data_IF_610152670552
#
_entry.id   IF_610152670552
#
_cell.length_a   1.000
_cell.length_b   1.000
_cell.length_c   1.000
_cell.angle_alpha   90.00
_cell.angle_beta   90.00
_cell.angle_gamma   90.00
#
_symmetry.space_group_name_H-M   'P 1'
#
loop_
_entity.id
_entity.type
_entity.pdbx_description
1 polymer ?
#
# COMPACT_ATOMS: atom_id res chain seq x y z
N UNK A 1 4.85 -25.87 -14.00
CA UNK A 1 4.95 -24.63 -13.53
C UNK A 1 5.07 -23.50 -14.30
N UNK A 2 3.72 -23.00 -14.02
CA UNK A 2 3.31 -22.11 -15.53
C UNK A 2 4.23 -20.83 -14.83
N UNK A 3 4.89 -20.05 -15.72
CA UNK A 3 5.43 -18.79 -15.26
C UNK A 3 4.37 -17.42 -15.37
N UNK A 4 3.79 -17.03 -13.98
CA UNK A 4 2.88 -16.58 -13.48
C UNK A 4 3.75 -15.16 -13.73
N UNK A 5 3.32 -14.59 -15.19
CA UNK A 5 3.88 -12.79 -15.23
C UNK A 5 2.66 -12.10 -14.41
N UNK A 6 4.07 -11.31 -13.94
CA UNK A 6 3.50 -10.14 -13.06
C UNK A 6 2.61 -9.25 -13.63
N UNK A 7 1.71 -8.96 -12.99
CA UNK A 7 1.17 -7.78 -13.81
C UNK A 7 1.18 -6.53 -13.54
N UNK A 8 2.81 -5.97 -13.25
CA UNK A 8 3.50 -4.95 -13.05
C UNK A 8 4.21 -4.97 -14.07
N UNK A 9 4.89 -3.56 -14.29
CA UNK A 9 5.95 -3.40 -15.20
C UNK A 9 6.87 -3.81 -14.56
N UNK A 10 8.13 -4.40 -15.62
CA UNK A 10 9.34 -4.79 -15.15
C UNK A 10 10.00 -3.06 -14.59
N UNK A 11 10.89 -3.10 -13.67
CA UNK A 11 11.64 -1.60 -13.61
C UNK A 11 12.92 -1.49 -14.68
N UNK A 12 12.87 -0.93 -15.00
CA UNK A 12 13.94 -0.08 -16.12
C UNK A 12 14.78 1.01 -15.45
N UNK A 13 15.79 0.84 -14.68
CA UNK A 13 16.87 1.62 -14.03
C UNK A 13 17.47 2.23 -14.64
N UNK A 14 17.87 1.99 -15.93
CA UNK A 14 18.41 3.15 -16.75
C UNK A 14 17.70 4.07 -17.57
N UNK A 15 16.34 3.56 -17.87
CA UNK A 15 15.16 4.70 -18.26
C UNK A 15 14.89 5.47 -16.80
N UNK A 16 14.68 4.82 -15.61
CA UNK A 16 14.83 6.01 -14.69
C UNK A 16 15.72 6.99 -14.26
N UNK A 17 16.67 6.41 -14.38
CA UNK A 17 17.95 7.43 -14.59
C UNK A 17 18.16 9.00 -15.67
N UNK A 18 17.05 8.64 -16.48
CA UNK A 18 16.95 9.79 -17.65
C UNK A 18 16.30 11.09 -17.05
N UNK A 19 15.74 11.08 -16.07
CA UNK A 19 14.93 12.24 -15.10
C UNK A 19 15.02 11.70 -13.87
N UNK A 20 16.09 12.72 -12.93
CA UNK A 20 16.06 13.28 -12.15
C UNK A 20 15.46 14.61 -11.21
N UNK A 21 15.24 14.88 -10.10
CA UNK A 21 14.90 16.12 -9.47
C UNK A 21 15.41 16.38 -8.37
N UNK A 22 15.52 17.14 -7.95
CA UNK A 22 15.76 17.54 -6.40
C UNK A 22 14.93 17.38 -5.49
N UNK A 23 15.11 17.15 -3.92
CA UNK A 23 13.73 17.07 -3.55
C UNK A 23 13.57 18.15 -3.19
N UNK A 24 12.18 18.07 -3.34
CA UNK A 24 10.76 19.34 -2.76
C UNK A 24 10.70 18.91 -1.56
N UNK A 25 10.81 20.62 -0.14
CA UNK A 25 10.88 20.12 1.31
C UNK A 25 11.83 18.81 1.56
N UNK A 26 12.78 19.01 1.64
CA UNK A 26 13.77 18.01 1.85
C UNK A 26 13.70 17.38 3.43
N UNK A 27 13.34 18.34 4.22
CA UNK A 27 13.33 17.97 5.55
C UNK A 27 11.74 17.57 6.09
N UNK A 28 10.69 17.41 5.22
CA UNK A 28 9.20 17.01 5.57
C UNK A 28 9.33 15.22 5.99
N UNK A 29 9.29 14.93 7.51
CA UNK A 29 9.59 13.69 7.36
C UNK A 29 8.22 12.66 6.55
N UNK A 30 8.87 11.66 6.09
CA UNK A 30 7.88 10.92 5.25
C UNK A 30 7.83 9.56 5.83
N UNK A 31 6.48 8.63 6.48
CA UNK A 31 6.72 7.55 6.76
C UNK A 31 5.82 6.77 5.13
N UNK A 32 7.09 6.29 4.84
CA UNK A 32 6.16 4.93 3.67
C UNK A 32 5.20 3.99 3.63
N UNK A 33 4.17 4.42 3.78
CA UNK A 33 2.86 3.92 4.69
C UNK A 33 2.60 2.49 3.57
N UNK A 34 3.45 1.94 2.39
CA UNK A 34 3.06 0.62 1.49
C UNK A 34 4.48 0.42 0.66
N UNK A 35 5.14 -0.36 1.33
CA UNK A 35 6.15 -0.96 0.29
C UNK A 35 6.57 -2.41 0.44
N UNK A 36 6.85 -3.72 -0.74
CA UNK A 36 7.03 -4.82 -1.22
C UNK A 36 8.23 -4.42 -0.81
N UNK A 37 9.23 -6.04 -0.57
CA UNK A 37 10.47 -6.66 -0.65
C UNK A 37 9.89 -8.11 -1.38
N UNK A 38 10.84 -8.32 -2.64
CA UNK A 38 11.10 -9.71 -3.34
C UNK A 38 12.42 -9.25 -4.02
N UNK A 39 12.26 -11.06 -4.22
CA UNK A 39 13.43 -11.49 -5.24
C UNK A 39 12.62 -12.34 -5.99
N UNK A 40 12.51 -12.10 -7.24
CA UNK A 40 11.24 -12.84 -8.23
C UNK A 40 12.05 -13.04 -9.86
N UNK A 41 12.01 -13.67 -10.51
CA UNK A 41 12.61 -13.48 -12.01
C UNK A 41 12.16 -12.41 -12.32
N UNK A 42 11.24 -11.72 -12.18
CA UNK A 42 10.93 -10.50 -12.82
C UNK A 42 11.65 -9.22 -12.36
N UNK A 43 12.34 -9.53 -11.51
CA UNK A 43 13.69 -8.72 -10.80
C UNK A 43 13.59 -8.69 -9.06
N UNK A 44 14.49 -8.64 -8.41
CA UNK A 44 15.02 -7.97 -7.29
C UNK A 44 14.70 -6.71 -6.60
N UNK A 45 13.91 -6.64 -5.63
CA UNK A 45 14.03 -5.79 -4.79
C UNK A 45 13.70 -6.23 -3.54
N UNK A 46 15.07 -6.13 -2.48
CA UNK A 46 15.20 -5.71 -1.28
C UNK A 46 15.59 -4.73 -0.88
N UNK A 47 16.47 -5.34 0.76
CA UNK A 47 17.07 -4.15 1.38
C UNK A 47 17.91 -3.14 0.90
N UNK A 48 18.53 -3.45 -0.21
CA UNK A 48 19.54 -2.50 -0.76
C UNK A 48 18.86 -1.43 -2.07
N UNK A 49 18.27 -2.47 -2.28
CA UNK A 49 17.41 -1.95 -3.62
C UNK A 49 16.64 -0.72 -2.98
N UNK A 50 15.89 -1.30 -2.06
CA UNK A 50 15.14 0.19 -1.21
C UNK A 50 15.76 1.62 0.11
N UNK A 51 16.77 0.90 0.28
CA UNK A 51 17.42 1.54 1.24
C UNK A 51 18.30 2.77 -0.12
N UNK A 52 18.51 2.11 -1.41
CA UNK A 52 19.05 2.98 -2.23
C UNK A 52 17.95 4.25 -2.50
N UNK A 53 16.74 3.81 -2.87
CA UNK A 53 16.12 4.19 -3.34
C UNK A 53 15.61 5.59 -2.32
N UNK A 54 15.40 5.41 -1.53
CA UNK A 54 15.60 6.22 0.03
C UNK A 54 16.74 6.89 -0.08
N UNK A 55 18.18 6.58 -0.21
CA UNK A 55 19.41 7.76 0.45
C UNK A 55 19.40 8.82 -1.31
N UNK A 56 19.09 8.30 -2.34
CA UNK A 56 19.41 9.14 -3.81
C UNK A 56 18.13 9.62 -4.09
N UNK A 57 16.61 9.50 -3.27
CA UNK A 57 15.58 10.49 -3.27
C UNK A 57 15.89 11.75 -3.04
N UNK A 58 17.10 11.86 -1.73
CA UNK A 58 17.06 13.16 -0.81
C UNK A 58 16.10 13.31 0.45
N UNK A 59 15.01 13.06 0.13
CA UNK A 59 13.83 12.74 1.52
C UNK A 59 14.05 12.57 2.11
N UNK A 60 13.16 12.84 3.42
CA UNK A 60 13.94 12.58 4.96
C UNK A 60 12.80 11.46 5.20
N UNK A 61 12.67 10.03 4.72
CA UNK A 61 12.14 8.67 4.51
C UNK A 61 12.46 8.44 6.19
N UNK A 62 11.41 8.47 7.01
CA UNK A 62 11.70 7.80 8.78
C UNK A 62 11.40 6.88 8.94
N UNK A 63 10.67 6.41 8.46
CA UNK A 63 10.19 4.56 8.94
C UNK A 63 8.97 4.24 7.40
N UNK A 64 8.85 2.56 7.35
CA UNK A 64 8.14 2.14 6.20
C UNK A 64 7.43 1.28 6.73
N UNK A 65 6.20 0.92 6.05
CA UNK A 65 5.03 -0.18 6.58
C UNK A 65 5.36 -1.14 5.60
N UNK A 66 6.07 -2.34 5.56
CA UNK A 66 5.80 -3.30 4.59
C UNK A 66 4.79 -3.92 5.08
N UNK A 67 3.91 -4.46 3.04
CA UNK A 67 3.09 -5.38 3.32
C UNK A 67 3.07 -6.58 2.66
N UNK A 68 2.41 -7.53 2.76
CA UNK A 68 2.65 -8.74 1.84
C UNK A 68 2.41 -8.91 1.06
N UNK A 69 3.56 -9.41 0.06
CA UNK A 69 3.30 -9.79 -1.23
C UNK A 69 3.50 -11.15 -2.06
N UNK A 70 3.27 -12.09 -0.90
CA UNK A 70 3.53 -13.25 -0.88
C UNK A 70 5.38 -13.51 -1.25
N UNK A 71 5.83 -12.97 -0.96
CA UNK A 71 7.75 -13.07 -0.88
C UNK A 71 7.82 -14.04 0.36
N UNK A 72 9.10 -14.78 0.32
CA UNK A 72 9.47 -15.66 1.28
C UNK A 72 8.70 -16.47 2.41
N UNK A 73 7.29 -16.83 1.56
CA UNK A 73 6.95 -17.73 2.52
C UNK A 73 7.59 -18.94 3.05
N UNK A 74 7.15 -19.54 3.86
CA UNK A 74 7.64 -21.28 4.18
C UNK A 74 7.99 -22.43 3.10
N UNK A 75 8.32 -22.98 2.72
CA UNK A 75 8.84 -23.88 1.87
C UNK A 75 8.00 -25.37 2.73
N UNK A 76 8.07 -25.48 4.02
CA UNK A 76 7.47 -26.50 4.63
C UNK A 76 6.30 -26.08 5.60
N UNK A 77 5.64 -27.09 6.13
CA UNK A 77 4.81 -27.01 6.79
C UNK A 77 3.21 -26.99 6.53
N UNK A 78 2.03 -26.59 7.37
CA UNK A 78 0.87 -26.27 6.85
C UNK A 78 0.62 -25.44 6.04
N UNK A 79 -0.60 -25.21 4.85
CA UNK A 79 -0.41 -24.52 4.19
C UNK A 79 -0.77 -22.74 4.45
N UNK A 80 -1.66 -22.77 5.49
CA UNK A 80 -2.03 -21.97 6.42
C UNK A 80 -0.99 -21.11 7.50
N UNK A 81 0.25 -21.72 7.22
CA UNK A 81 0.86 -21.01 7.61
C UNK A 81 2.48 -20.74 7.29
N UNK A 82 2.03 -20.72 5.86
CA UNK A 82 3.34 -20.77 4.93
C UNK A 82 3.26 -19.18 4.91
N UNK A 83 2.46 -18.17 4.87
CA UNK A 83 2.78 -16.67 5.37
C UNK A 83 3.53 -16.12 6.45
N UNK A 84 3.47 -17.03 7.67
CA UNK A 84 4.37 -16.83 8.60
C UNK A 84 5.85 -16.55 7.69
N UNK A 85 6.48 -16.82 7.20
CA UNK A 85 7.81 -16.82 6.25
C UNK A 85 8.04 -15.65 6.14
N UNK A 86 7.06 -15.07 5.64
CA UNK A 86 6.95 -13.66 5.20
C UNK A 86 6.72 -12.47 6.16
N UNK A 87 6.46 -12.80 7.30
CA UNK A 87 6.30 -11.95 9.01
C UNK A 87 8.38 -11.96 9.11
N UNK A 88 8.39 -13.25 9.19
CA UNK A 88 9.86 -13.28 9.71
C UNK A 88 10.81 -12.75 8.95
N UNK A 89 10.88 -12.94 7.49
CA UNK A 89 11.68 -12.03 6.64
C UNK A 89 11.42 -10.78 6.71
N UNK A 90 10.43 -9.76 6.44
CA UNK A 90 10.31 -8.74 7.30
C UNK A 90 10.65 -8.10 8.35
N UNK A 91 10.16 -8.87 9.63
CA UNK A 91 11.05 -8.99 10.82
C UNK A 91 12.50 -8.77 10.71
N UNK A 92 13.24 -9.45 9.52
CA UNK A 92 14.89 -10.07 9.44
C UNK A 92 15.31 -8.70 8.67
N UNK A 93 14.28 -7.84 7.89
CA UNK A 93 14.77 -6.83 7.25
C UNK A 93 14.78 -5.42 8.13
N UNK A 94 13.37 -5.77 9.15
CA UNK A 94 13.29 -4.16 10.25
C UNK A 94 14.77 -4.58 11.21
N UNK A 95 15.32 -5.33 11.72
CA UNK A 95 16.48 -5.81 12.37
C UNK A 95 18.06 -5.28 11.45
N UNK A 96 17.73 -5.48 9.77
CA UNK A 96 19.11 -4.96 9.17
C UNK A 96 18.92 -3.63 8.91
N UNK A 97 17.56 -2.25 9.17
CA UNK A 97 17.17 -1.21 8.99
C UNK A 97 17.98 -0.46 10.65
N UNK A 98 17.66 -1.42 11.27
CA UNK A 98 17.90 -1.07 12.86
C UNK A 98 19.70 -1.10 13.10
N UNK A 99 20.67 -1.86 12.19
CA UNK A 99 21.85 -1.67 12.22
C UNK A 99 22.86 -0.68 11.91
N UNK A 100 22.03 0.41 11.32
CA UNK A 100 22.16 1.80 10.83
C UNK A 100 23.40 1.45 9.53
N UNK A 101 23.55 0.27 8.82
CA UNK A 101 24.16 0.18 7.84
C UNK A 101 23.59 0.58 6.28
N UNK A 102 21.98 0.92 6.65
CA UNK A 102 21.25 1.07 5.19
C UNK A 102 20.68 2.87 5.79
N UNK A 103 19.97 2.68 4.94
CA UNK A 103 19.20 4.38 5.30
C UNK A 103 18.66 4.68 6.13
N UNK A 104 19.16 5.86 6.88
CA UNK A 104 18.44 6.62 7.94
C UNK A 104 17.17 6.70 8.20
N UNK A 105 16.53 5.27 8.30
CA UNK A 105 15.04 4.75 8.45
C UNK A 105 14.86 3.79 8.91
N UNK A 106 13.38 3.48 9.52
CA UNK A 106 13.31 2.35 10.32
C UNK A 106 12.81 1.48 9.67
N UNK A 107 13.16 0.52 8.43
CA UNK A 107 12.24 -0.15 7.46
C UNK A 107 11.78 -1.26 8.17
N UNK A 108 10.43 -1.28 7.19
CA UNK A 108 9.56 -2.68 7.75
C UNK A 108 9.07 -2.37 9.65
N UNK A 109 9.11 -1.00 10.04
CA UNK A 109 8.53 -0.75 11.48
C UNK A 109 7.55 -1.38 11.79
N UNK A 110 6.59 -1.13 10.58
CA UNK A 110 5.08 -2.09 10.85
C UNK A 110 5.59 -3.04 9.60
N UNK A 111 4.47 -4.11 9.94
CA UNK A 111 4.20 -5.23 8.62
C UNK A 111 2.70 -5.58 8.78
N UNK A 112 2.29 -5.70 7.57
CA UNK A 112 1.18 -6.19 6.92
C UNK A 112 1.29 -7.41 6.53
N UNK A 113 0.89 -8.63 7.50
CA UNK A 113 0.93 -10.01 7.10
C UNK A 113 -0.03 -10.69 5.94
N UNK A 114 -0.08 -11.65 5.85
CA UNK A 114 -0.59 -12.78 4.84
C UNK A 114 -1.54 -13.58 5.08
N UNK A 115 -1.75 -14.00 6.39
CA UNK A 115 -2.12 -15.11 6.92
C UNK A 115 -3.62 -14.82 6.38
N UNK A 116 -4.36 -16.13 5.59
CA UNK A 116 -5.76 -16.34 5.41
C UNK A 116 -6.90 -15.89 6.17
N UNK A 117 -7.46 -14.66 5.79
CA UNK A 117 -8.62 -14.64 7.01
C UNK A 117 -10.21 -16.11 6.43
N UNK A 118 -10.41 -16.57 5.74
CA UNK A 118 -11.04 -17.81 4.84
C UNK A 118 -10.99 -18.59 6.57
N UNK A 119 -9.81 -19.42 6.98
CA UNK A 119 -10.10 -19.73 8.10
C UNK A 119 -11.03 -19.19 9.16
N UNK A 120 -11.34 -18.18 9.05
CA UNK A 120 -12.25 -17.73 10.08
C UNK A 120 -11.95 -17.82 11.44
N UNK A 121 -12.32 -18.38 12.47
CA UNK A 121 -12.02 -18.37 14.02
C UNK A 121 -11.12 -19.01 14.00
N UNK A 122 -10.66 -20.13 13.29
CA UNK A 122 -9.68 -20.76 13.39
C UNK A 122 -8.05 -20.43 13.19
N UNK A 123 -8.14 -19.06 12.77
CA UNK A 123 -6.84 -18.66 12.10
C UNK A 123 -6.27 -17.98 13.88
N UNK A 124 -6.90 -17.76 14.73
CA UNK A 124 -6.40 -17.41 16.11
C UNK A 124 -5.13 -17.80 16.61
N UNK A 125 -4.35 -19.20 16.62
CA UNK A 125 -3.33 -19.51 16.99
C UNK A 125 -2.65 -18.91 16.36
N UNK A 126 -2.77 -19.39 14.49
CA UNK A 126 -1.92 -18.51 13.57
C UNK A 126 -1.64 -17.03 13.64
N UNK A 127 -2.43 -16.33 14.06
CA UNK A 127 -2.49 -14.49 14.69
C UNK A 127 -1.26 -14.73 15.94
N UNK A 128 -1.60 -15.42 17.07
CA UNK A 128 -1.07 -15.12 18.03
C UNK A 128 0.60 -15.48 17.84
N UNK A 129 1.01 -16.37 16.81
CA UNK A 129 2.30 -17.22 16.43
C UNK A 129 2.75 -15.73 15.32
N UNK A 130 2.75 -15.09 14.99
CA UNK A 130 2.46 -13.82 13.73
C UNK A 130 2.97 -12.49 14.72
N UNK A 131 2.00 -12.60 15.94
CA UNK A 131 2.52 -11.26 16.98
C UNK A 131 3.79 -11.76 17.45
N UNK A 132 4.26 -13.39 17.85
CA UNK A 132 5.46 -13.79 18.67
C UNK A 132 6.11 -13.30 17.84
N UNK A 133 6.25 -14.09 16.40
CA UNK A 133 7.32 -14.14 15.18
C UNK A 133 7.74 -12.25 15.21
N UNK A 134 7.28 -11.69 14.66
CA UNK A 134 7.33 -10.09 14.34
C UNK A 134 7.81 -9.26 15.24
N UNK A 135 8.46 -9.75 16.66
CA UNK A 135 9.03 -8.62 17.74
C UNK A 135 7.83 -7.42 17.94
N UNK A 136 6.59 -7.27 17.65
CA UNK A 136 5.52 -5.86 18.01
C UNK A 136 5.82 -5.44 16.80
N UNK A 137 6.35 -5.88 15.74
CA UNK A 137 5.97 -5.09 14.24
C UNK A 137 4.37 -5.14 13.57
N UNK A 138 4.07 -6.44 13.30
CA UNK A 138 2.81 -6.90 13.04
C UNK A 138 1.47 -5.80 13.24
N UNK A 139 0.79 -5.40 12.54
CA UNK A 139 -0.16 -4.14 12.82
C UNK A 139 -1.40 -4.70 11.91
N UNK A 140 -1.16 -5.23 10.97
CA UNK A 140 -2.33 -5.95 10.56
C UNK A 140 -2.28 -7.10 9.33
N UNK A 141 -3.26 -7.57 8.83
CA UNK A 141 -3.17 -8.67 7.32
C UNK A 141 -3.91 -8.03 6.26
N UNK A 142 -3.53 -8.37 4.87
CA UNK A 142 -3.33 -8.21 4.06
C UNK A 142 -4.10 -9.88 3.23
N UNK A 143 -5.43 -9.49 2.20
CA UNK A 143 -5.75 -10.64 1.77
C UNK A 143 -6.52 -10.05 0.46
N UNK A 144 -5.55 -10.71 -0.85
CA UNK A 144 -6.12 -10.82 -2.47
C UNK A 144 -7.58 -10.41 -2.15
N UNK A 145 -8.63 -9.44 -2.86
CA UNK A 145 -9.68 -9.00 -2.70
C UNK A 145 -9.97 -8.75 -3.96
N UNK A 146 -8.96 -8.07 -4.88
CA UNK A 146 -9.49 -7.25 -6.22
C UNK A 146 -9.87 -8.46 -7.15
N UNK A 147 -11.01 -8.52 -7.34
CA UNK A 147 -11.91 -9.15 -8.53
C UNK A 147 -12.56 -8.30 -9.77
N UNK A 148 -12.53 -8.97 -11.07
CA UNK A 148 -13.61 -7.93 -11.79
C UNK A 148 -14.26 -9.39 -12.90
N UNK A 149 -14.86 -9.25 -13.57
CA UNK A 149 -15.54 -10.30 -14.44
C UNK A 149 -14.90 -9.93 -16.03
N UNK A 150 -13.93 -8.86 -16.23
CA UNK A 150 -13.35 -8.92 -17.26
C UNK A 150 -11.48 -9.47 -16.93
N UNK A 151 -11.61 -10.19 -17.64
CA UNK A 151 -10.08 -11.01 -17.49
C UNK A 151 -8.58 -9.46 -18.06
N UNK A 152 -9.14 -8.58 -18.69
CA UNK A 152 -8.09 -7.58 -18.94
C UNK A 152 -8.14 -6.70 -17.97
N UNK A 153 -8.90 -6.74 -17.08
CA UNK A 153 -8.50 -5.81 -15.27
C UNK A 153 -7.96 -7.03 -14.78
N UNK A 154 -6.71 -7.16 -14.83
CA UNK A 154 -6.14 -7.81 -13.73
C UNK A 154 -4.80 -6.86 -12.57
N UNK A 155 -4.05 -7.01 -11.32
CA UNK A 155 -3.28 -6.89 -10.69
C UNK A 155 -3.05 -7.53 -10.30
N UNK A 156 -3.08 -8.64 -9.95
CA UNK A 156 -2.49 -9.86 -9.24
C UNK A 156 -2.62 -11.28 -9.93
N UNK A 157 -1.20 -11.86 -9.49
CA UNK A 157 -1.06 -13.09 -10.66
C UNK A 157 -2.00 -14.30 -10.00
N UNK A 158 -3.06 -13.58 -8.77
CA UNK A 158 -3.90 -14.74 -8.09
C UNK A 158 -5.67 -13.91 -8.31
N UNK A 159 -5.92 -14.26 -9.11
CA UNK A 159 -7.80 -13.53 -9.24
C UNK A 159 -8.11 -14.29 -7.74
N UNK A 160 -8.55 -13.48 -7.04
CA UNK A 160 -9.82 -14.31 -5.89
C UNK A 160 -11.24 -14.33 -5.90
N UNK A 161 -12.01 -15.51 -5.73
CA UNK A 161 -13.60 -15.57 -6.03
C UNK A 161 -14.09 -13.90 -5.88
N UNK A 162 -15.11 -13.95 -6.23
CA UNK A 162 -16.30 -12.65 -6.73
C UNK A 162 -16.93 -12.49 -5.31
N UNK A 163 -17.16 -11.78 -4.54
CA UNK A 163 -17.55 -11.71 -3.37
C UNK A 163 -17.18 -12.01 -1.90
N UNK A 164 -15.79 -12.67 -2.06
CA UNK A 164 -14.79 -12.95 -1.27
C UNK A 164 -14.87 -12.05 0.22
N UNK A 165 -15.00 -10.71 0.54
CA UNK A 165 -15.37 -10.46 1.42
C UNK A 165 -16.70 -10.39 2.31
N UNK A 166 -17.68 -10.59 1.31
CA UNK A 166 -19.23 -11.24 1.99
C UNK A 166 -19.21 -12.44 2.50
N UNK A 167 -17.81 -13.59 1.94
CA UNK A 167 -18.11 -14.89 3.02
C UNK A 167 -18.27 -14.78 4.31
N UNK A 168 -19.17 -15.64 4.73
CA UNK A 168 -19.05 -15.65 6.68
C UNK A 168 -17.77 -15.78 7.18
N UNK A 169 -16.69 -16.96 6.62
CA UNK A 169 -15.35 -17.13 6.49
C UNK A 169 -14.50 -16.15 7.20
N UNK A 170 -14.95 -15.66 5.98
CA UNK A 170 -13.84 -14.28 5.73
C UNK A 170 -14.40 -13.36 6.94
N UNK A 171 -15.41 -12.74 7.04
CA UNK A 171 -16.36 -11.81 8.14
C UNK A 171 -15.95 -12.56 9.34
N UNK A 172 -15.55 -13.90 9.65
CA UNK A 172 -15.37 -14.63 10.99
C UNK A 172 -14.03 -14.00 11.09
N UNK A 173 -12.93 -13.85 10.08
CA UNK A 173 -11.30 -13.78 10.01
C UNK A 173 -11.03 -12.62 10.64
N UNK A 174 -11.88 -11.68 9.84
CA UNK A 174 -11.75 -9.82 10.44
C UNK A 174 -12.02 -9.51 11.45
N UNK A 175 -13.32 -9.81 12.08
CA UNK A 175 -13.67 -9.85 13.74
C UNK A 175 -12.43 -10.46 14.17
N UNK A 176 -11.99 -11.72 13.59
CA UNK A 176 -10.50 -12.35 14.76
C UNK A 176 -9.63 -11.11 14.55
N UNK A 177 -9.25 -10.60 13.81
CA UNK A 177 -8.58 -9.46 13.27
C UNK A 177 -8.64 -8.47 14.37
N UNK A 178 -9.89 -7.61 14.55
CA UNK A 178 -10.31 -6.89 15.55
C UNK A 178 -10.44 -7.34 16.43
N UNK A 179 -10.37 -8.48 17.61
CA UNK A 179 -10.31 -8.79 18.79
C UNK A 179 -8.61 -8.78 19.11
N UNK A 180 -7.89 -8.83 18.03
CA UNK A 180 -6.25 -8.67 18.33
C UNK A 180 -5.67 -7.17 17.88
N UNK A 181 -6.65 -6.22 18.10
CA UNK A 181 -6.45 -4.89 17.47
C UNK A 181 -5.75 -4.68 16.46
N UNK A 182 -5.66 -5.59 15.40
CA UNK A 182 -4.93 -5.84 13.67
C UNK A 182 -6.03 -5.38 12.72
N UNK A 183 -5.45 -4.10 11.70
CA UNK A 183 -5.72 -3.66 10.94
C UNK A 183 -6.21 -4.69 9.95
N UNK A 184 -6.92 -4.57 8.79
CA UNK A 184 -7.31 -5.04 7.64
C UNK A 184 -7.05 -4.00 6.54
N UNK A 185 -5.96 -4.27 5.68
CA UNK A 185 -5.61 -3.50 4.80
C UNK A 185 -6.35 -4.50 3.23
N UNK A 186 -6.68 -3.28 2.53
CA UNK A 186 -7.85 -4.17 1.35
C UNK A 186 -7.45 -3.77 0.32
N UNK A 187 -6.94 -4.23 -0.75
CA UNK A 187 -6.73 -3.79 -2.20
C UNK A 187 -8.07 -4.55 -2.73
N UNK A 188 -8.46 -3.38 -3.20
CA UNK A 188 -10.02 -3.84 -4.20
C UNK A 188 -10.23 -3.17 -5.60
N UNK A 189 -10.85 -3.64 -6.44
CA UNK A 189 -11.49 -2.56 -7.40
C UNK A 189 -12.72 -1.71 -6.69
N UNK A 190 -12.82 -0.37 -7.18
CA UNK A 190 -13.80 0.46 -7.41
C UNK A 190 -15.71 -0.11 -7.47
N UNK A 191 -15.49 -0.97 -8.13
CA UNK A 191 -16.73 -1.95 -7.96
C UNK A 191 -16.91 -2.98 -7.18
N UNK A 192 -15.73 -2.83 -5.60
CA UNK A 192 -15.78 -3.57 -4.64
C UNK A 192 -16.64 -2.66 -3.73
N UNK A 193 -16.24 -1.65 -3.40
CA UNK A 193 -16.25 -0.97 -2.59
C UNK A 193 -17.31 -0.74 -1.72
N UNK A 194 -18.48 -1.09 -2.34
CA UNK A 194 -19.67 -0.85 -1.05
C UNK A 194 -19.69 -3.08 -0.15
N UNK A 195 -18.64 -3.52 -0.72
CA UNK A 195 -18.39 -4.62 -0.16
C UNK A 195 -17.91 -4.36 0.99
N UNK A 196 -17.28 -3.91 0.72
CA UNK A 196 -16.07 -3.07 2.09
C UNK A 196 -16.60 -2.18 2.83
N UNK A 197 -17.77 -1.24 2.56
CA UNK A 197 -18.45 -0.74 3.67
C UNK A 197 -19.28 -1.38 4.21
N UNK A 198 -19.89 -2.51 3.48
CA UNK A 198 -20.60 -3.47 4.62
C UNK A 198 -19.93 -4.08 5.94
N UNK A 199 -18.73 -4.38 5.46
CA UNK A 199 -17.78 -5.23 6.30
C UNK A 199 -17.87 -4.09 7.07
N UNK A 200 -17.19 -3.23 7.53
CA UNK A 200 -16.85 -1.73 7.94
C UNK A 200 -17.80 -1.95 8.98
N UNK A 201 -19.00 -1.33 8.45
CA UNK A 201 -20.08 -1.42 9.21
C UNK A 201 -20.42 -2.46 9.96
N UNK A 202 -20.36 -3.84 10.02
CA UNK A 202 -20.71 -4.64 10.47
C UNK A 202 -19.36 -4.74 11.35
N UNK A 203 -18.50 -4.49 11.31
CA UNK A 203 -16.93 -4.49 12.68
C UNK A 203 -16.42 -3.11 12.63
N UNK A 204 -17.34 -2.13 13.32
CA UNK A 204 -17.02 -0.96 13.81
C UNK A 204 -15.47 -0.67 14.59
N UNK A 205 -15.35 -1.96 15.06
CA UNK A 205 -13.69 -2.04 15.75
C UNK A 205 -12.76 -2.40 14.95
N UNK A 206 -12.73 -3.03 14.00
CA UNK A 206 -12.10 -3.20 13.21
C UNK A 206 -11.20 -1.63 12.34
N UNK A 207 -10.21 -1.83 12.34
CA UNK A 207 -9.37 -0.83 11.39
C UNK A 207 -9.49 -1.32 10.27
N UNK A 208 -10.29 -0.43 8.60
CA UNK A 208 -10.12 -0.84 7.89
C UNK A 208 -8.90 0.28 7.12
N UNK A 209 -7.93 -0.20 6.34
CA UNK A 209 -6.98 0.74 5.62
C UNK A 209 -7.12 0.24 3.95
N UNK A 210 -7.90 1.34 2.81
CA UNK A 210 -8.34 1.15 1.61
C UNK A 210 -6.90 1.14 0.67
N UNK A 211 -6.19 0.33 0.21
CA UNK A 211 -5.09 0.52 -0.33
C UNK A 211 -5.66 1.17 -2.09
N UNK A 212 -4.46 1.52 -2.17
CA UNK A 212 -4.25 1.83 -4.02
C UNK A 212 -5.39 2.71 -3.95
N UNK A 213 -5.98 4.10 -3.49
CA UNK A 213 -7.36 5.51 -3.65
C UNK A 213 -8.51 4.45 -3.67
N UNK A 214 -8.33 3.07 -3.69
CA UNK A 214 -9.88 2.82 -3.82
C UNK A 214 -9.76 1.83 -5.53
N UNK A 215 -9.31 1.49 -5.43
CA UNK A 215 -8.59 0.58 -6.84
C UNK A 215 -9.62 1.61 -7.99
N UNK A 216 -9.45 3.01 -8.22
CA UNK A 216 -10.31 2.94 -9.68
C UNK A 216 -9.49 2.34 -10.96
N UNK A 217 -10.09 1.86 -11.41
CA UNK A 217 -9.83 0.90 -12.83
C UNK A 217 -9.86 1.57 -14.18
N UNK A 218 -8.90 1.79 -14.91
CA UNK A 218 -8.42 2.97 -16.00
C UNK A 218 -8.42 2.26 -17.33
N UNK A 219 -8.69 0.57 -17.21
CA UNK A 219 -8.52 -0.64 -18.12
C UNK A 219 -9.59 -1.59 -18.93
N UNK A 220 -9.19 -2.12 -19.83
CA UNK A 220 -11.10 -2.90 -20.03
C UNK A 220 -12.03 -2.27 -20.39
N UNK A 221 -13.00 -2.61 -20.14
CA UNK A 221 -14.35 -1.64 -20.08
C UNK A 221 -14.40 -0.24 -19.61
N UNK A 222 -13.68 0.14 -18.52
CA UNK A 222 -13.55 1.17 -17.85
C UNK A 222 -11.85 1.61 -18.01
N UNK A 223 -12.30 3.00 -19.16
CA UNK A 223 -11.16 3.61 -19.86
C UNK A 223 -10.77 4.84 -19.11
N UNK A 224 -9.68 5.26 -18.67
CA UNK A 224 -9.83 6.14 -17.95
C UNK A 224 -10.72 8.01 -18.42
N UNK A 225 -10.91 7.63 -19.52
CA UNK A 225 -11.47 8.60 -19.89
C UNK A 225 -13.37 7.97 -19.54
N UNK A 226 -13.64 7.60 -19.18
CA UNK A 226 -14.94 7.02 -19.11
C UNK A 226 -15.69 7.70 -17.39
N UNK A 227 -16.03 8.80 -17.89
CA UNK A 227 -17.18 9.79 -16.48
C UNK A 227 -17.57 9.16 -15.47
N UNK A 228 -18.16 7.80 -15.98
CA UNK A 228 -19.18 6.77 -15.25
C UNK A 228 -18.57 5.81 -14.36
N UNK A 229 -17.37 5.61 -14.31
CA UNK A 229 -16.15 4.69 -13.60
C UNK A 229 -15.86 6.28 -12.57
N UNK A 230 -15.23 7.20 -13.05
CA UNK A 230 -15.28 8.21 -11.42
C UNK A 230 -16.43 8.33 -11.09
N UNK A 231 -17.39 8.72 -11.47
CA UNK A 231 -18.58 8.91 -10.55
C UNK A 231 -19.18 7.26 -10.10
N UNK A 232 -18.64 6.41 -10.22
CA UNK A 232 -19.09 4.52 -9.34
C UNK A 232 -18.20 5.23 -8.43
N UNK A 233 -16.45 5.56 -8.53
CA UNK A 233 -15.50 5.21 -7.57
C UNK A 233 -16.05 6.46 -6.38
N UNK A 234 -16.24 7.49 -7.36
CA UNK A 234 -16.38 8.56 -6.09
C UNK A 234 -17.48 8.30 -5.43
N UNK A 235 -18.51 8.01 -5.28
CA UNK A 235 -19.71 7.45 -4.62
C UNK A 235 -19.39 6.19 -3.70
N UNK A 236 -18.50 5.02 -4.13
CA UNK A 236 -17.92 4.07 -3.28
C UNK A 236 -17.11 4.84 -1.85
N UNK A 237 -16.37 5.53 -2.61
CA UNK A 237 -15.14 6.12 -1.66
C UNK A 237 -16.17 7.34 -0.86
N UNK A 238 -17.06 7.81 -1.23
CA UNK A 238 -18.22 8.75 -0.06
C UNK A 238 -18.39 8.01 0.59
N UNK A 239 -19.34 6.47 0.59
CA UNK A 239 -19.67 5.83 1.80
C UNK A 239 -18.68 5.31 2.67
N UNK A 240 -17.65 4.75 2.01
CA UNK A 240 -16.60 4.24 3.23
C UNK A 240 -16.18 5.60 4.02
N UNK A 241 -16.18 7.11 3.28
CA UNK A 241 -15.79 8.14 4.11
C UNK A 241 -16.72 8.17 5.47
N UNK A 242 -17.69 8.01 5.18
CA UNK A 242 -19.04 7.77 6.03
C UNK A 242 -18.71 7.06 7.81
N UNK A 243 -17.79 6.04 7.39
CA UNK A 243 -17.27 5.10 8.60
C UNK A 243 -16.18 5.53 9.18
N UNK A 244 -16.12 5.99 10.51
CA UNK A 244 -14.85 6.52 11.38
C UNK A 244 -14.06 5.43 11.18
N UNK A 245 -13.69 4.01 10.89
CA UNK A 245 -12.92 2.76 11.05
C UNK A 245 -12.26 2.49 9.85
N UNK A 246 -12.66 3.82 8.85
CA UNK A 246 -11.57 3.54 7.69
C UNK A 246 -10.94 4.47 7.20
N UNK A 247 -9.61 4.31 6.91
CA UNK A 247 -9.09 5.23 6.29
C UNK A 247 -7.81 4.83 4.98
N UNK A 248 -7.41 5.62 4.35
CA UNK A 248 -7.24 5.64 2.65
C UNK A 248 -5.52 5.41 2.37
N UNK A 249 -4.83 4.66 1.44
CA UNK A 249 -3.43 4.89 1.15
C UNK A 249 -3.87 5.53 -0.30
N UNK A 250 -3.41 7.08 -0.31
CA UNK A 250 -2.99 7.73 -2.01
C UNK A 250 -1.89 6.78 -1.91
N UNK A 251 -2.19 6.28 -3.45
CA UNK A 251 -0.87 5.42 -3.68
C UNK A 251 -1.37 4.60 -5.05
N UNK A 252 -0.65 3.60 -5.13
CA UNK A 252 -0.81 2.41 -6.80
C UNK A 252 -1.17 3.61 -7.75
N UNK A 253 -0.98 4.59 -8.42
CA UNK A 253 -0.82 5.52 -9.50
C UNK A 253 -0.17 4.71 -10.36
N UNK A 254 0.93 4.08 -9.99
CA UNK A 254 2.10 3.41 -10.89
C UNK A 254 1.54 1.85 -11.90
N UNK A 255 0.08 1.28 -10.86
CA UNK A 255 -0.23 0.07 -11.80
C UNK A 255 -0.88 0.34 -13.19
N UNK A 256 -0.55 -0.68 -13.93
CA UNK A 256 -1.45 -1.36 -15.29
C UNK A 256 -2.82 -0.87 -15.05
N UNK A 257 -3.61 -1.45 -13.81
CA UNK A 257 -4.82 -1.28 -13.96
C UNK A 257 -5.42 0.02 -14.07
N UNK A 258 -4.46 0.99 -13.41
CA UNK A 258 -4.99 2.70 -13.32
C UNK A 258 -5.07 3.42 -14.91
N UNK A 259 -4.67 2.43 -15.57
CA UNK A 259 -4.46 3.12 -17.26
C UNK A 259 -3.91 3.92 -17.72
N UNK A 260 -2.71 4.63 -16.92
CA UNK A 260 -1.97 5.72 -17.22
C UNK A 260 -0.61 5.11 -17.59
N UNK A 261 -0.23 5.36 -18.28
CA UNK A 261 0.51 5.18 -19.92
C UNK A 261 2.11 5.69 -20.02
N UNK A 262 2.56 6.26 -18.57
CA UNK A 262 4.30 7.13 -18.40
C UNK A 262 4.96 6.25 -18.92
N UNK A 263 5.56 4.63 -18.83
CA UNK A 263 6.57 3.79 -19.08
C UNK A 263 6.35 3.14 -20.69
N UNK A 264 5.32 4.17 -21.56
CA UNK A 264 5.40 4.51 -22.95
C UNK A 264 6.15 5.30 -23.17
N UNK A 265 6.77 6.35 -22.70
CA UNK A 265 7.34 7.49 -22.95
C UNK A 265 8.66 7.47 -23.38
N UNK A 266 9.25 7.84 -23.92
CA UNK A 266 10.94 7.91 -24.16
C UNK A 266 11.58 8.47 -22.60
N UNK A 267 10.79 8.81 -21.84
CA UNK A 267 11.81 9.18 -20.81
C UNK A 267 10.68 9.26 -19.72
N UNK A 268 11.28 9.06 -17.88
CA UNK A 268 10.12 9.26 -17.33
C UNK A 268 9.49 10.15 -16.91
N UNK A 269 8.36 10.16 -16.61
CA UNK A 269 7.33 11.60 -16.12
C UNK A 269 8.40 12.22 -15.25
N UNK A 270 8.13 13.83 -14.77
CA UNK A 270 8.39 14.57 -13.86
C UNK A 270 7.35 14.74 -12.75
N UNK A 271 7.76 15.25 -11.41
CA UNK A 271 6.86 15.01 -10.67
C UNK A 271 5.10 16.30 -10.83
N UNK A 272 5.77 16.59 -11.67
CA UNK A 272 4.79 17.61 -12.29
C UNK A 272 3.61 17.41 -12.85
N UNK A 273 4.07 16.37 -14.03
CA UNK A 273 3.57 15.76 -14.73
C UNK A 273 2.12 14.82 -14.00
N UNK A 274 2.75 14.07 -12.97
CA UNK A 274 2.31 13.35 -12.27
C UNK A 274 1.27 13.69 -11.62
N UNK A 275 1.80 15.01 -10.54
CA UNK A 275 1.19 15.76 -9.72
C UNK A 275 -0.23 16.16 -10.33
N UNK A 276 -0.14 16.87 -11.77
CA UNK A 276 -1.24 17.32 -12.44
C UNK A 276 -2.21 15.79 -13.05
N UNK A 277 -2.08 14.60 -13.29
CA UNK A 277 -2.49 13.69 -13.78
C UNK A 277 -3.38 12.62 -12.65
N UNK A 278 -2.52 13.02 -10.80
CA UNK A 278 -3.37 12.29 -9.92
C UNK A 278 -4.36 13.67 -9.08
N UNK A 279 -4.00 14.74 -9.60
CA UNK A 279 -4.61 15.76 -8.51
C UNK A 279 -6.41 15.62 -8.37
N UNK A 280 -7.09 14.91 -9.31
CA UNK A 280 -8.81 14.64 -8.89
C UNK A 280 -8.83 13.59 -8.21
N UNK A 281 -8.01 12.86 -8.45
CA UNK A 281 -8.34 11.65 -7.48
C UNK A 281 -7.93 12.23 -6.02
N UNK A 282 -6.64 12.61 -5.57
CA UNK A 282 -6.33 13.39 -4.37
C UNK A 282 -7.35 14.07 -3.67
N UNK A 283 -7.61 15.25 -4.80
CA UNK A 283 -9.27 16.02 -3.63
C UNK A 283 -9.82 15.37 -3.06
N UNK A 284 -10.31 14.64 -4.16
CA UNK A 284 -11.51 13.75 -4.07
C UNK A 284 -11.37 12.93 -2.63
N UNK A 285 -10.42 12.39 -2.32
CA UNK A 285 -10.10 11.87 -1.25
C UNK A 285 -9.57 12.13 -0.15
N UNK A 286 -9.19 13.61 -0.32
CA UNK A 286 -8.87 13.92 0.71
C UNK A 286 -10.29 15.12 1.11
N UNK A 287 -10.90 15.46 0.01
CA UNK A 287 -11.91 16.11 0.37
C UNK A 287 -12.70 15.35 1.29
N UNK A 288 -13.42 14.11 1.09
CA UNK A 288 -14.35 13.15 1.90
C UNK A 288 -13.82 12.52 3.10
N UNK A 289 -12.38 12.60 3.33
CA UNK A 289 -11.77 11.96 4.58
C UNK A 289 -11.28 12.62 5.35
N UNK A 290 -10.86 13.83 4.78
CA UNK A 290 -10.09 14.67 5.59
C UNK A 290 -8.78 14.29 5.73
N UNK A 291 -7.61 14.93 5.79
CA UNK A 291 -6.08 14.31 6.15
C UNK A 291 -5.64 13.86 7.07
N UNK A 292 -6.70 13.53 8.23
CA UNK A 292 -6.15 12.35 9.11
C UNK A 292 -6.57 11.33 8.89
N UNK A 293 -7.49 10.64 7.71
CA UNK A 293 -7.42 9.68 7.56
C UNK A 293 -6.66 9.27 5.96
N UNK A 294 -6.16 10.02 5.60
CA UNK A 294 -5.02 9.73 4.43
C UNK A 294 -3.92 9.33 4.44
N UNK A 295 -2.80 8.68 4.17
CA UNK A 295 -1.80 8.45 4.17
C UNK A 295 -1.32 8.32 2.75
N UNK A 296 0.33 9.27 2.12
CA UNK A 296 0.56 8.85 0.99
C UNK A 296 1.61 7.30 1.77
N UNK A 297 1.59 6.92 0.19
CA UNK A 297 2.60 5.67 -0.30
C UNK A 297 3.21 4.98 -1.25
N UNK A 298 4.21 4.84 -1.37
CA UNK A 298 5.13 4.23 -3.15
C UNK A 298 4.70 3.45 -3.65
N UNK A 299 3.91 2.13 -2.43
CA UNK A 299 3.80 0.79 -3.45
C UNK A 299 4.83 0.31 -4.47
N UNK A 300 5.80 0.62 -3.71
CA UNK A 300 7.41 0.28 -4.27
C UNK A 300 7.60 -1.13 -3.95
N UNK A 301 8.34 -2.25 -5.42
CA UNK A 301 8.35 -1.71 -6.72
C UNK A 301 7.45 -1.74 -7.55
N UNK A 302 6.49 -1.64 -7.08
CA UNK A 302 5.09 -2.58 -8.64
C UNK A 302 4.87 -0.95 -9.08
N UNK A 303 4.89 0.11 -8.66
CA UNK A 303 4.87 1.15 -9.28
C UNK A 303 6.36 1.98 -9.72
N UNK A 304 7.48 1.73 -9.39
CA UNK A 304 9.05 1.98 -9.80
C UNK A 304 9.03 1.59 -11.07
N UNK A 305 8.11 0.99 -11.75
CA UNK A 305 8.06 0.55 -13.24
C UNK A 305 7.62 1.86 -14.24
N UNK A 306 6.99 2.73 -13.14
CA UNK A 306 6.51 3.77 -14.29
C UNK A 306 7.22 5.07 -14.33
N UNK A 307 7.73 5.17 -12.57
CA UNK A 307 8.31 6.55 -11.66
C UNK A 307 9.35 5.85 -11.10
N UNK A 308 10.21 7.32 -10.21
CA UNK A 308 11.15 6.73 -9.74
C UNK A 308 10.61 7.18 -8.59
N UNK A 309 11.42 6.84 -7.05
CA UNK A 309 11.28 6.98 -5.78
C UNK A 309 11.07 8.50 -5.61
N UNK A 310 12.44 9.20 -5.65
CA UNK A 310 12.00 10.44 -5.92
C UNK A 310 11.64 11.56 -6.40
N UNK A 311 10.93 10.90 -7.41
CA UNK A 311 10.02 12.08 -8.81
C UNK A 311 8.38 11.53 -8.31
N UNK A 312 7.99 10.58 -7.55
CA UNK A 312 6.80 9.78 -6.40
C UNK A 312 6.36 10.92 -5.49
N UNK A 313 7.61 11.37 -4.33
CA UNK A 313 7.47 12.24 -3.35
C UNK A 313 7.43 13.44 -3.40
N UNK A 314 8.81 13.89 -4.60
CA UNK A 314 7.96 14.82 -5.33
C UNK A 314 6.72 15.43 -6.03
N UNK A 315 6.05 14.39 -6.52
CA UNK A 315 4.64 14.42 -6.74
C UNK A 315 3.54 14.44 -5.72
N UNK A 316 3.58 13.69 -5.13
CA UNK A 316 3.05 13.99 -3.55
C UNK A 316 3.04 15.38 -3.02
N UNK A 317 4.42 16.03 -2.62
CA UNK A 317 4.81 16.92 -2.26
C UNK A 317 4.06 18.60 -3.19
N UNK A 318 3.85 17.85 -4.79
CA UNK A 318 3.19 18.84 -5.20
C UNK A 318 1.79 19.00 -5.16
N UNK A 319 1.37 17.66 -5.06
CA UNK A 319 -0.42 17.82 -4.62
C UNK A 319 -0.90 18.42 -3.28
N UNK A 320 0.28 18.85 -2.20
CA UNK A 320 -0.28 19.22 -0.93
C UNK A 320 0.03 20.85 -0.94
N UNK A 321 0.65 20.98 -1.98
CA UNK A 321 1.02 22.49 -2.13
C UNK A 321 0.60 23.85 -1.49
N UNK A 322 -1.11 23.63 -1.52
CA UNK A 322 -2.14 24.41 -0.89
C UNK A 322 -2.06 24.06 0.47
N UNK A 323 -2.13 23.31 0.86
CA UNK A 323 -2.31 22.25 2.32
C UNK A 323 -1.41 22.89 3.59
N UNK A 324 -2.34 22.96 4.73
CA UNK A 324 -1.43 23.34 5.70
C UNK A 324 -0.91 22.72 6.10
N UNK A 325 0.68 23.29 7.17
CA UNK A 325 1.85 22.36 7.71
C UNK A 325 0.91 21.11 8.48
N UNK A 326 -0.05 21.28 9.23
CA UNK A 326 -1.09 20.32 9.64
C UNK A 326 -1.21 19.09 8.90
N UNK A 327 -1.80 19.40 7.45
CA UNK A 327 -2.54 18.78 6.72
C UNK A 327 -1.24 17.93 5.96
N UNK A 328 -0.48 18.65 5.69
CA UNK A 328 0.68 17.97 5.22
C UNK A 328 1.49 17.07 5.75
N UNK A 329 1.57 17.19 7.26
CA UNK A 329 2.22 16.20 8.46
C UNK A 329 0.93 14.73 8.79
N UNK A 330 -0.23 15.27 8.62
CA UNK A 330 -0.90 14.41 8.44
C UNK A 330 -0.88 13.15 7.59
N UNK A 331 -0.86 13.93 6.37
CA UNK A 331 -0.60 12.84 4.55
C UNK A 331 0.36 12.16 5.01
N UNK A 332 1.88 12.89 5.36
CA UNK A 332 3.19 12.40 4.91
C UNK A 332 3.51 11.47 5.94
N UNK A 333 3.06 11.84 7.51
CA UNK A 333 3.25 10.82 8.47
C UNK A 333 2.44 10.48 9.85
N UNK A 334 1.88 11.71 9.49
CA UNK A 334 1.03 11.12 11.16
C UNK A 334 -0.07 10.38 11.14
N UNK A 335 -0.61 10.02 10.21
CA UNK A 335 -1.71 9.46 9.88
C UNK A 335 -1.24 7.93 9.74
N UNK A 336 -0.40 7.40 9.09
CA UNK A 336 0.31 6.18 9.00
C UNK A 336 1.07 5.82 10.28
N UNK A 337 1.35 7.19 11.01
CA UNK A 337 1.92 6.68 12.70
C UNK A 337 0.62 5.99 13.34
N UNK A 338 -0.34 6.93 13.32
CA UNK A 338 -1.51 6.78 14.42
C UNK A 338 -2.43 5.41 13.80
N UNK A 339 -2.22 5.15 12.82
CA UNK A 339 -3.39 3.89 12.06
C UNK A 339 -2.35 2.46 12.51
N UNK A 340 -0.76 2.32 12.42
CA UNK A 340 0.08 1.51 12.59
C UNK A 340 0.55 1.73 13.54
N UNK A 341 0.23 2.35 14.34
CA UNK A 341 1.14 2.58 16.20
C UNK A 341 2.60 2.38 15.92
N UNK A 342 3.08 3.35 14.87
CA UNK A 342 4.48 3.49 14.89
C UNK A 342 4.92 4.58 15.99
N UNK A 343 6.30 3.80 16.50
CA UNK A 343 6.62 4.37 17.61
C UNK A 343 7.92 5.62 16.96
N UNK A 344 8.36 5.13 15.81
CA UNK A 344 8.84 6.42 14.99
C UNK A 344 9.02 7.71 15.46
N UNK A 345 7.54 8.84 15.84
CA UNK A 345 7.01 9.46 15.84
C UNK A 345 8.25 10.25 16.77
N UNK A 346 8.01 9.77 18.12
CA UNK A 346 8.33 10.16 19.22
C UNK A 346 9.77 10.73 18.66
N UNK A 347 10.70 10.17 17.86
CA UNK A 347 12.18 10.83 17.43
C UNK A 347 11.91 11.84 16.24
N UNK A 348 10.72 12.06 16.13
CA UNK A 348 10.19 13.42 14.83
C UNK A 348 10.47 14.87 15.30
N UNK A 349 9.73 14.80 16.32
CA UNK A 349 9.53 15.86 17.09
C UNK A 349 10.89 16.51 18.23
N UNK A 350 11.44 15.66 18.48
CA UNK A 350 12.86 16.17 18.98
C UNK A 350 14.32 17.03 18.12
N UNK A 351 13.90 16.45 16.92
CA UNK A 351 14.79 16.99 16.12
C UNK A 351 14.27 18.65 15.32
#
# INVERSE_FOLDING_TARGET
>A
MEIVTAPHLAVRNEWLALHREAPLQPELPIIDAHHHLWDRQTGRYLTHEFSDDIQTSGHRVVSSVYVQCRSMLRRDGPETLKPLGEIEFASGIAAMFASGHYANALGCEAIIGGLSLLAGDAMQPAIERAIALSGGRLRGMRNPLAWHPDPRVTSSPVTPPAGLAQSAPFRRGAACLARHALSLDVWVYHTQLEEIADLAREIPTLQIVIDHCGGPVGVGPCSERDPDMFQQWRNGMRRLAELPNVCVKISGFGMTVRGFHFAAAETPPDSQMLAQAWMPWFETIVSLFGAERCMFASNFPVDKGMFSYGVFWNACKRLVQQASPDEQAQLFWRTAATCYRLTSVENINDQ
#
